data_IF_826561927156
#
_entry.id   IF_826561927156
#
_cell.length_a   1.000
_cell.length_b   1.000
_cell.length_c   1.000
_cell.angle_alpha   90.00
_cell.angle_beta   90.00
_cell.angle_gamma   90.00
#
_symmetry.space_group_name_H-M   'P 1'
#
loop_
_entity.id
_entity.type
_entity.pdbx_description
1 polymer ?
#
# COMPACT_ATOMS: atom_id res chain seq x y z
N UNK A 1 21.66 24.64 23.81
CA UNK A 1 22.02 23.80 22.53
C UNK A 1 21.11 23.26 22.13
N UNK A 2 20.49 23.86 20.63
CA UNK A 2 19.12 23.62 20.52
C UNK A 2 19.37 22.35 19.27
N UNK A 3 18.82 21.54 19.51
CA UNK A 3 19.31 20.27 18.37
C UNK A 3 17.82 20.53 17.16
N UNK A 4 18.41 21.81 16.31
CA UNK A 4 17.71 21.65 14.81
C UNK A 4 18.59 20.19 14.47
N UNK A 5 17.27 19.61 14.34
CA UNK A 5 17.80 17.77 13.78
C UNK A 5 17.07 18.33 12.24
N UNK A 6 18.05 18.46 11.35
CA UNK A 6 18.17 18.65 10.15
C UNK A 6 16.89 17.88 9.16
N UNK A 7 16.03 18.04 8.71
CA UNK A 7 15.23 16.99 7.48
C UNK A 7 16.28 16.18 7.12
N UNK A 8 16.23 14.64 7.73
CA UNK A 8 17.00 13.82 6.99
C UNK A 8 16.59 13.45 5.52
N UNK A 9 17.67 13.66 4.38
CA UNK A 9 17.42 13.48 2.76
C UNK A 9 17.47 12.19 2.50
N UNK A 10 16.72 11.26 3.39
CA UNK A 10 16.11 10.01 3.62
C UNK A 10 14.78 10.32 2.98
N UNK A 11 14.17 9.60 1.56
CA UNK A 11 12.91 9.23 1.21
C UNK A 11 12.20 9.12 2.64
N UNK A 12 11.10 10.09 3.15
CA UNK A 12 10.12 9.88 3.94
C UNK A 12 10.07 8.52 3.92
N UNK A 13 9.93 7.99 5.77
CA UNK A 13 9.75 6.40 5.93
C UNK A 13 8.13 6.26 5.39
N UNK A 14 7.17 7.02 5.50
CA UNK A 14 6.03 7.19 4.96
C UNK A 14 6.35 6.63 3.06
N UNK A 15 6.86 7.46 2.34
CA UNK A 15 6.86 7.37 1.04
C UNK A 15 7.40 5.61 0.58
N UNK A 16 8.35 5.44 1.70
CA UNK A 16 9.03 3.60 1.36
C UNK A 16 7.48 2.86 1.46
N UNK A 17 6.96 3.28 2.77
CA UNK A 17 6.13 2.28 3.18
C UNK A 17 4.62 1.77 2.23
N UNK A 18 4.56 3.62 1.60
CA UNK A 18 3.87 3.18 0.53
C UNK A 18 3.83 2.23 -1.08
N UNK A 19 5.58 2.83 -1.46
CA UNK A 19 6.09 2.32 -2.65
C UNK A 19 5.86 0.50 -2.15
N UNK A 20 6.41 0.08 -1.16
CA UNK A 20 6.32 -0.89 -0.40
C UNK A 20 5.07 -1.41 -0.44
N UNK A 21 4.09 -1.14 -0.06
CA UNK A 21 2.62 -1.68 0.21
C UNK A 21 1.99 -2.02 -1.42
N UNK A 22 2.20 -0.48 -2.45
CA UNK A 22 2.19 -0.90 -3.73
C UNK A 22 2.34 -2.15 -4.13
N UNK A 23 3.81 -2.38 -4.21
CA UNK A 23 4.21 -3.13 -4.64
C UNK A 23 3.83 -4.46 -4.27
N UNK A 24 3.37 -4.80 -2.69
CA UNK A 24 2.87 -5.98 -2.29
C UNK A 24 1.22 -6.36 -2.96
N UNK A 25 0.49 -5.16 -2.83
CA UNK A 25 -0.74 -5.22 -3.82
C UNK A 25 -0.35 -5.90 -5.15
N UNK A 26 0.63 -4.81 -6.03
CA UNK A 26 0.12 -5.55 -7.33
C UNK A 26 0.86 -7.33 -7.37
N UNK A 27 2.17 -7.54 -6.34
CA UNK A 27 2.22 -8.98 -6.39
C UNK A 27 0.73 -10.06 -5.44
N UNK A 28 0.25 -9.52 -4.60
CA UNK A 28 -1.18 -10.19 -4.33
C UNK A 28 -2.08 -10.15 -5.68
N UNK A 29 -2.52 -9.26 -6.45
CA UNK A 29 -3.41 -9.51 -7.37
C UNK A 29 -2.79 -10.27 -8.64
N UNK A 30 -1.68 -10.37 -8.91
CA UNK A 30 -1.26 -11.19 -9.90
C UNK A 30 -1.11 -13.16 -9.15
N UNK A 31 -0.64 -12.70 -7.88
CA UNK A 31 -1.41 -13.93 -7.66
C UNK A 31 -2.58 -15.02 -7.42
N UNK A 32 -3.70 -13.76 -7.29
CA UNK A 32 -5.39 -13.98 -7.36
C UNK A 32 -5.29 -14.78 -9.33
N UNK A 33 -5.07 -13.76 -9.58
CA UNK A 33 -4.99 -13.50 -11.23
C UNK A 33 -4.38 -15.28 -11.59
N UNK A 34 -3.40 -15.80 -11.02
CA UNK A 34 -3.18 -16.89 -11.38
C UNK A 34 -3.55 -18.03 -10.55
N UNK A 35 -4.07 -17.63 -9.89
CA UNK A 35 -4.80 -18.73 -9.13
C UNK A 35 -5.96 -19.04 -9.91
N UNK A 36 -6.93 -18.18 -10.08
CA UNK A 36 -7.76 -18.16 -10.66
C UNK A 36 -8.07 -18.55 -12.34
N UNK A 37 -7.36 -18.44 -13.00
CA UNK A 37 -6.59 -19.25 -14.23
C UNK A 37 -6.39 -20.60 -14.18
N UNK A 38 -5.59 -21.10 -12.96
CA UNK A 38 -5.19 -22.53 -12.47
C UNK A 38 -6.97 -23.01 -12.20
N UNK A 39 -7.48 -22.70 -11.25
CA UNK A 39 -8.72 -23.35 -10.80
C UNK A 39 -9.19 -23.26 -11.72
N UNK A 40 -9.68 -22.13 -12.68
CA UNK A 40 -10.61 -22.10 -13.97
C UNK A 40 -10.39 -23.60 -14.76
N UNK A 41 -8.56 -23.84 -15.32
CA UNK A 41 -8.57 -25.26 -16.36
C UNK A 41 -9.05 -26.17 -15.64
N UNK A 42 -8.71 -26.59 -13.59
CA UNK A 42 -8.68 -27.46 -12.85
C UNK A 42 -10.51 -27.91 -12.93
N UNK A 43 -11.17 -26.56 -12.64
CA UNK A 43 -12.76 -26.81 -13.32
C UNK A 43 -13.27 -27.37 -14.69
N UNK A 44 -12.39 -26.82 -15.52
CA UNK A 44 -12.68 -27.56 -17.01
C UNK A 44 -12.16 -28.61 -17.42
N UNK A 45 -11.05 -29.20 -17.18
CA UNK A 45 -10.04 -30.10 -17.70
C UNK A 45 -10.23 -31.45 -16.61
N UNK A 46 -10.70 -31.21 -15.09
CA UNK A 46 -11.36 -32.78 -14.31
C UNK A 46 -12.50 -32.84 -14.95
N UNK A 47 -12.92 -34.42 -14.92
CA UNK A 47 -13.94 -34.47 -15.58
C UNK A 47 -14.81 -35.20 -13.86
N UNK A 48 -16.56 -34.92 -14.38
CA UNK A 48 -17.04 -34.78 -12.76
C UNK A 48 -17.21 -36.24 -12.54
N UNK A 49 -16.77 -37.10 -12.93
CA UNK A 49 -16.84 -38.74 -12.54
C UNK A 49 -15.62 -38.60 -11.34
N UNK A 50 -14.83 -37.59 -11.33
CA UNK A 50 -13.21 -37.60 -10.55
C UNK A 50 -13.60 -36.88 -9.82
N UNK A 51 -14.26 -35.45 -9.92
CA UNK A 51 -14.60 -34.21 -8.98
C UNK A 51 -15.54 -34.77 -8.32
N UNK A 52 -14.84 -35.55 -7.04
CA UNK A 52 -15.68 -35.80 -5.78
C UNK A 52 -15.07 -36.01 -4.46
N UNK A 53 -15.37 -35.82 -3.66
CA UNK A 53 -14.40 -36.37 -2.30
C UNK A 53 -13.65 -35.13 -2.01
N UNK A 54 -12.52 -35.25 -1.70
CA UNK A 54 -11.34 -34.41 -1.56
C UNK A 54 -10.68 -33.84 -2.50
N UNK A 55 -10.99 -33.84 -3.91
CA UNK A 55 -10.99 -33.24 -5.31
C UNK A 55 -11.68 -32.23 -5.33
N UNK A 56 -13.25 -32.21 -4.75
CA UNK A 56 -14.14 -31.31 -4.66
C UNK A 56 -13.90 -30.34 -3.58
N UNK A 57 -13.55 -30.86 -2.35
CA UNK A 57 -13.57 -29.93 -1.47
C UNK A 57 -11.96 -29.28 -1.71
N UNK A 58 -11.08 -29.75 -2.49
CA UNK A 58 -10.19 -29.08 -2.48
C UNK A 58 -10.20 -27.83 -3.52
N UNK A 59 -10.96 -27.88 -4.32
CA UNK A 59 -11.94 -26.93 -5.54
C UNK A 59 -12.42 -25.96 -4.79
N UNK A 60 -13.16 -26.54 -3.99
CA UNK A 60 -14.18 -25.49 -3.31
C UNK A 60 -13.20 -24.28 -1.97
N UNK A 61 -12.20 -24.94 -1.61
CA UNK A 61 -11.07 -24.34 -0.57
C UNK A 61 -10.32 -23.64 -1.49
N UNK A 62 -9.97 -23.73 -2.83
CA UNK A 62 -9.35 -23.20 -3.48
C UNK A 62 -9.99 -21.72 -3.98
N UNK A 63 -11.36 -21.69 -4.48
CA UNK A 63 -12.49 -20.74 -4.33
C UNK A 63 -12.83 -19.83 -3.34
N UNK A 64 -12.65 -20.51 -2.08
CA UNK A 64 -12.60 -19.37 -0.88
C UNK A 64 -11.21 -18.58 -0.65
N UNK A 65 -10.36 -19.55 -0.86
CA UNK A 65 -8.44 -18.93 -0.94
C UNK A 65 -8.54 -18.00 -2.17
N UNK A 66 -9.41 -17.71 -3.47
CA UNK A 66 -9.19 -16.63 -4.16
C UNK A 66 -9.74 -15.66 -3.78
N UNK A 67 -11.09 -15.74 -3.23
CA UNK A 67 -12.17 -14.71 -2.74
C UNK A 67 -11.16 -14.25 -1.68
N UNK A 68 -10.61 -14.78 -0.23
CA UNK A 68 -9.80 -14.08 0.60
C UNK A 68 -8.61 -13.58 0.16
N UNK A 69 -7.90 -13.60 -1.11
CA UNK A 69 -6.85 -12.89 -1.60
C UNK A 69 -7.17 -11.49 -2.52
N UNK A 70 -8.24 -11.75 -2.76
CA UNK A 70 -9.01 -10.42 -3.62
C UNK A 70 -9.22 -9.66 -2.78
N UNK A 71 -10.00 -9.89 -1.76
CA UNK A 71 -10.16 -9.20 -0.30
C UNK A 71 -9.45 -8.76 0.42
N UNK A 72 -7.93 -9.18 0.12
CA UNK A 72 -7.00 -8.62 1.05
C UNK A 72 -6.32 -7.55 -0.07
N UNK A 73 -6.09 -7.78 -1.25
CA UNK A 73 -5.63 -6.80 -2.35
C UNK A 73 -6.48 -5.67 -1.96
N UNK A 74 -8.16 -5.59 -2.02
CA UNK A 74 -8.79 -4.47 -1.81
C UNK A 74 -8.39 -4.35 -0.49
N UNK A 75 -8.15 -4.52 0.10
CA UNK A 75 -7.87 -3.71 1.92
C UNK A 75 -6.09 -2.78 1.57
N UNK A 76 -5.28 -3.79 0.98
CA UNK A 76 -3.99 -2.78 0.78
C UNK A 76 -4.28 -1.97 -0.46
N UNK A 77 -5.28 -2.22 -1.14
CA UNK A 77 -5.64 -0.67 -1.85
C UNK A 77 -5.87 0.49 -1.11
N UNK A 78 -6.68 0.44 -0.52
CA UNK A 78 -7.29 0.99 0.89
C UNK A 78 -6.47 1.83 1.55
N UNK A 79 -5.72 0.73 2.09
CA UNK A 79 -4.18 1.56 2.68
C UNK A 79 -3.51 2.27 2.15
N UNK A 80 -3.07 1.95 1.05
CA UNK A 80 -1.96 2.82 -0.22
C UNK A 80 -2.88 4.12 -0.59
N UNK A 81 -4.06 4.10 -0.49
CA UNK A 81 -5.09 5.32 -0.57
C UNK A 81 -4.67 6.08 0.84
N UNK A 82 -4.93 5.59 1.79
CA UNK A 82 -4.66 6.45 3.09
C UNK A 82 -3.44 6.90 3.16
N UNK A 83 -2.47 5.99 2.66
CA UNK A 83 -0.96 6.18 2.99
C UNK A 83 -0.64 7.56 2.04
N UNK A 84 -0.60 7.50 0.86
CA UNK A 84 -1.00 8.54 0.15
C UNK A 84 -1.37 10.06 0.12
N UNK A 85 -2.90 9.75 1.01
CA UNK A 85 -3.25 11.15 1.47
C UNK A 85 -2.19 11.49 3.10
N UNK A 86 -1.66 10.74 3.60
CA UNK A 86 -0.90 11.40 4.77
C UNK A 86 0.28 11.82 4.18
N UNK A 87 0.79 11.38 2.97
CA UNK A 87 1.92 11.91 2.36
C UNK A 87 1.88 13.19 1.82
N UNK A 88 0.97 13.39 1.22
CA UNK A 88 0.20 14.81 0.73
C UNK A 88 0.16 16.23 1.88
N UNK A 89 -0.99 15.42 3.16
CA UNK A 89 -0.73 15.94 4.03
C UNK A 89 0.71 16.51 4.65
N UNK A 90 1.66 15.68 5.09
CA UNK A 90 2.83 16.19 5.53
C UNK A 90 4.06 17.04 4.38
N UNK A 91 3.63 16.77 3.41
CA UNK A 91 3.98 18.03 2.02
C UNK A 91 3.84 19.31 2.44
N UNK A 92 2.40 19.20 2.82
CA UNK A 92 1.82 20.73 2.17
C UNK A 92 2.00 21.21 3.91
N UNK A 93 1.68 20.39 5.11
CA UNK A 93 2.40 20.69 6.84
C UNK A 93 3.90 21.33 6.63
N UNK A 94 4.67 20.69 6.31
CA UNK A 94 6.13 21.04 5.69
C UNK A 94 6.74 22.73 5.10
N UNK A 95 5.79 22.41 3.95
CA UNK A 95 5.82 23.90 2.79
C UNK A 95 5.16 24.95 3.44
N UNK A 96 4.20 25.13 4.69
CA UNK A 96 3.07 25.74 5.75
C UNK A 96 4.67 26.50 6.65
N UNK A 97 5.35 24.93 7.73
CA UNK A 97 6.13 25.32 8.47
C UNK A 97 7.50 26.13 7.75
N UNK A 98 7.87 25.66 6.67
CA UNK A 98 9.18 26.55 5.73
C UNK A 98 8.45 27.85 5.63
N UNK A 99 7.55 27.90 5.32
CA UNK A 99 7.06 29.66 5.32
C UNK A 99 7.06 30.00 6.17
N UNK A 100 6.33 29.61 7.05
CA UNK A 100 6.52 30.46 8.69
C UNK A 100 7.75 30.74 9.31
N UNK A 101 8.29 29.84 9.68
CA UNK A 101 9.75 29.74 10.09
C UNK A 101 10.73 30.86 9.14
N UNK A 102 10.59 31.17 7.94
CA UNK A 102 10.96 32.17 7.17
C UNK A 102 10.51 33.89 7.16
N UNK A 103 9.44 33.52 7.21
CA UNK A 103 8.82 35.03 7.81
C UNK A 103 9.00 35.16 9.39
N UNK A 104 8.88 34.15 10.24
CA UNK A 104 9.73 34.91 11.73
C UNK A 104 11.19 35.29 11.26
N UNK A 105 11.85 34.40 10.83
CA UNK A 105 13.17 35.04 10.36
C UNK A 105 13.38 36.35 9.94
N UNK A 106 12.48 37.06 8.98
CA UNK A 106 12.46 37.89 8.43
C UNK A 106 12.31 39.15 9.23
N UNK A 107 10.94 38.99 10.46
CA UNK A 107 10.51 39.74 11.68
C UNK A 107 11.85 40.23 12.85
N UNK A 108 12.28 38.92 12.78
CA UNK A 108 13.50 39.23 14.01
C UNK A 108 14.48 40.07 13.45
N UNK A 109 14.72 39.66 11.60
CA UNK A 109 15.92 40.59 11.47
C UNK A 109 15.33 42.10 11.69
N UNK A 110 14.54 42.14 11.07
CA UNK A 110 14.23 43.73 11.00
C UNK A 110 13.73 44.57 12.29
N UNK A 111 13.39 43.57 13.87
CA UNK A 111 13.78 44.45 14.85
C UNK A 111 14.70 44.78 15.00
N UNK A 112 15.81 44.07 15.17
CA UNK A 112 17.55 43.99 15.20
C UNK A 112 18.59 45.03 14.51
N UNK A 113 17.81 46.09 13.57
CA UNK A 113 18.27 47.15 12.73
C UNK A 113 17.37 48.23 13.19
#
# INVERSE_FOLDING_TARGET
MSKHTTPSQQKPQLVRALEKNDAIQGTVERSAQELDLVNSVLEKEIPVTVKKGDIAMALEKTAELEDQIQASADELAHVNELLAQEVTEREKLEEKLQSAEHELGKKNSAADS
#
